data_IF_513690154746
#
_entry.id   IF_513690154746
#
_cell.length_a   1.000
_cell.length_b   1.000
_cell.length_c   1.000
_cell.angle_alpha   90.00
_cell.angle_beta   90.00
_cell.angle_gamma   90.00
#
_symmetry.space_group_name_H-M   'P 1'
#
loop_
_entity.id
_entity.type
_entity.pdbx_description
1 polymer ?
#
# COMPACT_ATOMS: atom_id res chain seq x y z
N UNK A 1 6.49 -17.21 -3.00
CA UNK A 1 6.63 -16.56 -2.01
C UNK A 1 7.09 -15.08 -2.74
N UNK A 2 6.77 -13.92 -1.62
CA UNK A 2 6.51 -12.90 -2.45
C UNK A 2 7.76 -11.77 -2.56
N UNK A 3 9.22 -12.59 -2.07
CA UNK A 3 9.81 -11.22 -2.27
C UNK A 3 11.75 -12.50 -2.26
N UNK A 4 11.79 -13.34 -2.70
CA UNK A 4 13.59 -13.07 -3.16
C UNK A 4 14.07 -12.43 -3.50
N UNK A 5 13.79 -11.41 -3.36
CA UNK A 5 13.84 -10.16 -4.50
C UNK A 5 14.68 -9.09 -3.21
N UNK A 6 13.79 -9.19 -2.21
CA UNK A 6 13.64 -8.32 -1.40
C UNK A 6 14.94 -8.53 0.03
N UNK A 7 15.16 -10.00 -0.50
CA UNK A 7 16.15 -10.41 0.76
C UNK A 7 15.85 -12.02 1.18
N UNK A 8 16.75 -12.73 2.02
CA UNK A 8 16.20 -13.82 1.85
C UNK A 8 15.27 -14.18 3.41
N UNK A 9 14.54 -13.42 3.47
CA UNK A 9 13.63 -13.92 4.32
C UNK A 9 12.37 -14.50 3.64
N UNK A 10 12.01 -15.54 4.64
CA UNK A 10 10.85 -16.62 4.60
C UNK A 10 9.61 -15.99 5.24
N UNK A 11 8.36 -16.11 4.00
CA UNK A 11 6.76 -15.34 4.17
C UNK A 11 6.42 -16.82 4.35
N UNK A 12 5.42 -16.53 5.14
CA UNK A 12 4.20 -17.92 5.50
C UNK A 12 2.70 -16.78 4.64
N UNK A 13 2.94 -16.94 3.46
CA UNK A 13 1.82 -16.74 2.31
C UNK A 13 1.70 -17.65 1.57
N UNK A 14 0.68 -18.28 1.28
CA UNK A 14 0.27 -19.40 0.26
C UNK A 14 0.81 -18.55 -1.22
N UNK A 15 0.51 -18.91 -1.71
CA UNK A 15 0.68 -18.66 -3.53
C UNK A 15 -0.41 -17.68 -3.95
N UNK A 16 -1.43 -18.02 -3.57
CA UNK A 16 -2.54 -17.26 -4.24
C UNK A 16 -2.78 -16.32 -3.05
N UNK A 17 -2.32 -15.85 -2.22
CA UNK A 17 -2.25 -14.30 -1.08
C UNK A 17 -1.91 -13.53 -1.86
N UNK A 18 -0.61 -13.73 -2.89
CA UNK A 18 0.55 -12.59 -3.27
C UNK A 18 -0.05 -12.62 -4.80
N UNK A 19 -0.94 -11.54 -5.53
CA UNK A 19 -1.45 -11.20 -6.86
C UNK A 19 -0.10 -10.84 -7.54
N UNK A 20 -0.37 -11.10 -8.59
CA UNK A 20 0.90 -9.88 -9.64
C UNK A 20 1.41 -8.50 -9.77
N UNK A 21 -0.41 -7.78 -9.74
CA UNK A 21 0.14 -6.36 -9.04
C UNK A 21 0.96 -6.38 -7.89
N UNK A 22 0.41 -7.07 -6.69
CA UNK A 22 1.27 -7.09 -5.62
C UNK A 22 2.76 -7.21 -5.79
N UNK A 23 3.11 -8.37 -6.22
CA UNK A 23 4.37 -8.39 -7.00
C UNK A 23 5.27 -7.59 -8.05
N UNK A 24 4.62 -6.77 -8.17
CA UNK A 24 4.69 -5.53 -8.84
C UNK A 24 5.18 -4.07 -7.94
N UNK A 25 4.37 -4.14 -7.09
CA UNK A 25 5.06 -3.06 -5.41
C UNK A 25 5.52 -3.53 -5.18
N UNK A 26 5.84 -4.62 -4.86
CA UNK A 26 6.62 -5.25 -3.59
C UNK A 26 8.31 -4.94 -3.83
N UNK A 27 8.23 -5.37 -5.53
CA UNK A 27 9.45 -5.36 -5.96
C UNK A 27 10.14 -4.20 -6.63
N UNK A 28 9.24 -3.14 -6.65
CA UNK A 28 9.88 -1.92 -7.09
C UNK A 28 9.78 -0.65 -6.41
N UNK A 29 8.82 -1.08 -5.04
CA UNK A 29 8.90 0.27 -4.24
C UNK A 29 10.36 0.08 -3.47
N UNK A 30 11.09 1.52 -3.44
CA UNK A 30 11.89 2.15 -2.47
C UNK A 30 11.92 2.73 -1.57
N UNK A 31 12.07 2.04 -0.26
CA UNK A 31 12.29 2.42 0.58
C UNK A 31 13.55 2.34 1.86
N UNK A 32 14.19 2.92 2.43
CA UNK A 32 15.12 3.74 2.60
C UNK A 32 15.40 3.97 3.99
N UNK A 33 15.13 5.49 4.48
CA UNK A 33 15.46 5.73 5.82
C UNK A 33 13.52 6.10 6.36
N UNK A 34 12.52 5.61 5.60
CA UNK A 34 11.45 6.30 5.99
C UNK A 34 10.95 5.16 6.75
N UNK A 35 10.63 5.55 8.27
CA UNK A 35 9.90 5.44 9.48
C UNK A 35 8.79 4.44 9.71
N UNK A 36 7.70 5.17 8.62
CA UNK A 36 6.34 4.67 9.23
C UNK A 36 5.64 4.62 7.68
N UNK A 37 4.55 3.82 8.17
CA UNK A 37 4.10 3.20 6.65
C UNK A 37 2.38 3.05 6.75
N UNK A 38 1.54 3.00 6.19
CA UNK A 38 0.16 2.67 6.03
C UNK A 38 -0.34 2.27 5.08
N UNK A 39 -1.09 1.22 5.13
CA UNK A 39 -1.45 0.35 3.81
C UNK A 39 -3.34 1.00 4.36
N UNK A 40 -3.64 1.11 3.28
CA UNK A 40 -4.59 1.82 3.17
C UNK A 40 -5.52 0.69 2.49
N UNK A 41 -6.55 -0.35 2.75
CA UNK A 41 -7.24 -1.15 1.90
C UNK A 41 -6.75 -2.42 2.12
N UNK A 42 -5.69 -2.88 3.06
CA UNK A 42 -4.89 -3.30 3.38
C UNK A 42 -5.50 -5.02 2.86
N UNK A 43 -6.76 -5.34 3.09
CA UNK A 43 -6.85 -6.76 2.99
C UNK A 43 -6.40 -8.09 3.40
N UNK A 44 -5.90 -8.20 3.14
CA UNK A 44 -4.91 -9.79 4.18
C UNK A 44 -3.58 -9.37 4.43
N UNK A 45 -3.26 -8.42 4.43
CA UNK A 45 -1.81 -7.65 4.89
C UNK A 45 -0.59 -7.68 4.02
N UNK A 46 -0.86 -7.99 2.85
CA UNK A 46 0.02 -8.17 2.02
C UNK A 46 1.32 -7.34 1.77
N UNK A 47 1.10 -6.16 1.86
CA UNK A 47 1.93 -5.35 1.51
C UNK A 47 2.39 -4.57 2.70
N UNK A 48 1.91 -4.61 3.77
CA UNK A 48 2.40 -3.90 5.31
C UNK A 48 3.51 -5.51 5.78
N UNK A 49 2.89 -6.47 5.94
CA UNK A 49 3.58 -7.41 6.67
C UNK A 49 4.54 -8.07 5.30
N UNK A 50 4.87 -7.85 4.10
CA UNK A 50 5.78 -8.19 3.26
C UNK A 50 7.07 -7.06 3.46
N UNK A 51 6.73 -5.64 3.45
CA UNK A 51 7.26 -4.60 3.57
C UNK A 51 7.55 -4.87 5.14
N UNK A 52 7.24 -5.10 6.17
CA UNK A 52 7.64 -4.41 7.75
C UNK A 52 8.82 -6.33 7.77
N UNK A 53 8.53 -6.77 6.93
CA UNK A 53 9.27 -7.88 7.24
C UNK A 53 10.80 -7.93 6.47
N UNK A 54 10.86 -7.18 4.46
CA UNK A 54 12.19 -6.79 4.46
C UNK A 54 12.89 -5.53 5.51
N UNK A 55 12.09 -4.43 5.65
CA UNK A 55 12.25 -3.18 6.45
C UNK A 55 11.98 -3.23 8.13
N UNK A 56 12.52 -3.89 8.59
CA UNK A 56 12.20 -4.01 9.87
C UNK A 56 12.41 -3.01 10.84
N UNK A 57 12.69 -1.96 10.42
CA UNK A 57 12.65 -0.85 11.25
C UNK A 57 11.39 -0.36 11.04
N UNK A 58 10.15 -0.10 9.85
CA UNK A 58 9.56 0.51 9.60
C UNK A 58 8.08 0.02 10.77
N UNK A 59 7.56 1.16 11.50
CA UNK A 59 6.70 1.28 11.82
C UNK A 59 5.25 1.03 11.06
N UNK A 60 4.65 0.08 10.87
CA UNK A 60 3.44 -0.22 10.11
C UNK A 60 2.00 0.12 10.65
N UNK A 61 1.06 0.58 10.36
CA UNK A 61 -0.14 0.64 10.06
C UNK A 61 -0.97 -0.14 9.51
N UNK A 62 -2.26 -0.61 9.30
CA UNK A 62 -3.10 -1.26 8.02
C UNK A 62 -4.58 -0.94 8.81
N UNK A 63 -5.24 -0.39 7.46
CA UNK A 63 -6.79 -0.51 7.49
C UNK A 63 -7.35 -1.34 6.83
N UNK A 64 -8.49 -1.42 7.20
CA UNK A 64 -9.41 -1.90 6.13
C UNK A 64 -10.82 -1.77 6.47
N UNK A 65 -11.85 -1.72 5.91
CA UNK A 65 -13.24 -2.12 6.28
C UNK A 65 -14.22 -3.27 6.82
N UNK A 66 -13.34 -4.48 5.76
CA UNK A 66 -13.95 -5.47 5.82
C UNK A 66 -13.38 -6.30 7.43
N UNK A 67 -14.15 -6.90 7.82
CA UNK A 67 -13.40 -7.57 9.54
C UNK A 67 -13.06 -8.47 9.38
N UNK A 68 -13.58 -9.25 7.98
CA UNK A 68 -12.70 -10.70 7.83
C UNK A 68 -11.50 -10.27 7.15
N UNK A 69 -10.96 -9.68 6.30
CA UNK A 69 -9.95 -9.13 5.84
C UNK A 69 -9.14 -9.00 7.28
N UNK A 70 -9.35 -7.99 8.31
CA UNK A 70 -8.80 -7.71 9.42
C UNK A 70 -8.29 -8.94 9.91
N UNK A 71 -9.22 -9.65 10.62
CA UNK A 71 -9.03 -11.08 10.95
C UNK A 71 -7.55 -11.85 10.31
N UNK A 72 -7.57 -11.82 9.14
CA UNK A 72 -7.14 -12.92 8.71
C UNK A 72 -5.63 -11.88 8.22
N UNK A 73 -5.67 -10.29 8.28
CA UNK A 73 -4.45 -9.88 8.16
C UNK A 73 -3.69 -9.86 9.60
N UNK A 74 -4.59 -9.89 10.45
CA UNK A 74 -4.02 -9.95 12.29
C UNK A 74 -3.04 -11.23 12.54
N UNK A 75 -3.97 -12.30 11.53
CA UNK A 75 -3.27 -13.46 11.37
C UNK A 75 -1.95 -13.94 10.74
N UNK A 76 -1.61 -13.34 9.51
CA UNK A 76 -0.45 -13.15 8.73
C UNK A 76 0.42 -12.43 9.85
N UNK A 77 -0.15 -11.49 10.46
CA UNK A 77 1.01 -11.05 11.21
C UNK A 77 1.59 -11.51 12.09
N UNK A 78 0.70 -12.33 13.02
CA UNK A 78 1.48 -13.54 13.70
C UNK A 78 2.34 -14.35 13.53
N UNK A 79 1.62 -15.06 12.11
CA UNK A 79 2.59 -15.76 11.77
C UNK A 79 3.83 -16.03 11.12
N UNK A 80 4.14 -14.44 10.60
CA UNK A 80 4.76 -14.11 10.24
C UNK A 80 5.66 -12.85 11.19
N UNK A 81 5.90 -12.87 12.45
CA UNK A 81 6.49 -12.45 13.70
C UNK A 81 6.44 -10.86 13.39
N UNK A 82 5.56 -10.53 12.63
CA UNK A 82 5.21 -8.89 12.75
C UNK A 82 4.23 -8.09 13.55
N UNK A 83 4.72 -7.23 14.10
CA UNK A 83 3.97 -6.42 15.06
C UNK A 83 3.83 -5.11 14.29
N UNK A 84 2.48 -4.73 14.09
CA UNK A 84 1.79 -3.87 13.01
C UNK A 84 0.60 -3.50 13.73
N UNK A 85 0.01 -2.78 13.86
CA UNK A 85 -1.20 -1.83 14.26
C UNK A 85 -2.25 -2.11 12.51
N UNK A 86 -3.17 -2.98 13.47
CA UNK A 86 -4.01 -3.60 12.29
C UNK A 86 -5.49 -2.83 12.69
N UNK A 87 -6.57 -2.29 12.23
CA UNK A 87 -7.60 -1.78 12.73
C UNK A 87 -8.34 -1.44 11.38
N UNK A 88 -9.95 -1.28 11.91
CA UNK A 88 -10.88 -0.99 10.90
C UNK A 88 -10.73 0.90 10.76
N UNK A 89 -11.12 1.32 9.64
CA UNK A 89 -11.21 2.93 9.18
C UNK A 89 -11.54 2.57 7.76
N UNK A 90 -12.71 3.26 7.12
CA UNK A 90 -13.21 3.62 6.40
C UNK A 90 -12.35 4.51 5.37
N UNK A 91 -11.60 4.37 4.60
CA UNK A 91 -10.67 5.15 3.97
C UNK A 91 -9.74 5.80 5.43
N UNK A 92 -9.12 6.56 5.61
CA UNK A 92 -8.39 7.49 6.44
C UNK A 92 -9.52 7.72 7.65
N UNK A 93 -10.68 7.50 8.01
CA UNK A 93 -11.71 7.57 8.79
C UNK A 93 -10.99 8.05 10.53
N UNK A 94 -10.42 6.55 10.39
CA UNK A 94 -10.13 6.49 11.92
C UNK A 94 -8.74 6.32 12.25
N UNK A 95 -7.68 6.80 10.77
CA UNK A 95 -6.51 7.43 10.93
C UNK A 95 -5.92 8.10 11.61
N UNK A 96 -5.66 8.47 12.36
CA UNK A 96 -4.77 9.70 13.28
C UNK A 96 -3.23 9.64 12.85
N UNK A 97 -2.83 11.18 12.53
CA UNK A 97 -1.57 11.61 12.32
C UNK A 97 -1.09 11.28 11.08
N UNK A 98 0.66 11.06 10.61
CA UNK A 98 1.00 10.99 9.60
C UNK A 98 1.89 10.33 9.34
N UNK A 99 2.45 9.82 7.55
CA UNK A 99 3.82 9.15 7.80
C UNK A 99 3.93 9.38 6.58
N UNK A 100 5.52 8.53 7.04
CA UNK A 100 6.39 9.09 5.55
C UNK A 100 5.68 7.88 4.49
N UNK A 101 5.30 6.93 4.20
CA UNK A 101 4.65 5.98 3.24
C UNK A 101 3.40 5.74 3.51
N UNK A 102 2.87 5.93 2.41
CA UNK A 102 1.30 5.45 1.80
C UNK A 102 0.99 4.48 0.84
N UNK A 103 0.68 3.39 0.95
CA UNK A 103 0.58 2.18 -0.21
C UNK A 103 -0.79 1.78 -0.35
N UNK A 104 -0.94 1.84 -1.37
CA UNK A 104 -2.48 1.22 -1.54
C UNK A 104 -2.83 0.66 -3.05
N UNK A 105 -3.32 -0.75 -2.97
CA UNK A 105 -4.02 -1.23 -4.14
C UNK A 105 -5.55 -0.77 -3.54
N UNK A 106 -6.19 0.33 -4.64
CA UNK A 106 -7.48 0.78 -4.33
C UNK A 106 -8.86 -0.27 -4.70
N UNK A 107 -9.37 -0.34 -4.30
CA UNK A 107 -10.76 -1.29 -4.54
C UNK A 107 -11.46 -0.51 -5.28
N UNK A 108 -11.15 -0.87 -6.29
CA UNK A 108 -11.77 -0.34 -7.52
C UNK A 108 -13.45 -0.86 -7.38
N UNK A 109 -13.70 -1.97 -7.05
CA UNK A 109 -15.06 -2.44 -7.09
C UNK A 109 -16.20 -1.96 -5.84
N UNK A 110 -15.34 -0.96 -4.95
CA UNK A 110 -15.75 -0.28 -4.60
C UNK A 110 -16.63 1.34 -4.83
N UNK A 111 -15.86 1.71 -6.13
CA UNK A 111 -16.35 2.53 -7.10
C UNK A 111 -15.35 3.43 -6.80
N UNK A 112 -15.68 4.58 -7.88
CA UNK A 112 -14.52 5.64 -8.47
C UNK A 112 -14.72 6.22 -7.13
N UNK A 113 -15.60 7.06 -6.72
CA UNK A 113 -15.28 7.86 -5.15
C UNK A 113 -14.48 7.65 -4.51
N UNK A 114 -14.90 6.43 -4.31
CA UNK A 114 -13.81 5.34 -2.82
C UNK A 114 -12.07 5.58 -3.39
N UNK A 115 -11.88 5.22 -4.65
CA UNK A 115 -10.60 5.49 -5.16
C UNK A 115 -10.24 7.51 -5.06
N UNK A 116 -11.06 7.87 -6.01
CA UNK A 116 -10.53 9.02 -5.74
C UNK A 116 -10.36 9.65 -4.32
N UNK A 117 -11.29 9.54 -3.39
CA UNK A 117 -10.97 9.97 -2.25
C UNK A 117 -9.66 9.34 -1.67
N UNK A 118 -9.36 8.15 -1.71
CA UNK A 118 -8.37 7.39 -0.87
C UNK A 118 -6.90 8.32 -1.69
N UNK A 119 -6.73 8.54 -3.25
CA UNK A 119 -5.78 9.38 -3.80
C UNK A 119 -5.74 10.71 -3.04
N UNK A 120 -6.68 11.49 -3.10
CA UNK A 120 -6.88 12.87 -2.89
C UNK A 120 -6.73 13.48 -1.70
N UNK A 121 -7.02 12.43 -0.53
CA UNK A 121 -6.88 12.74 1.19
C UNK A 121 -5.44 11.97 1.45
N UNK A 122 -4.99 11.14 1.24
CA UNK A 122 -3.70 10.85 1.18
C UNK A 122 -2.76 11.87 1.58
N UNK A 123 -2.17 12.78 1.12
CA UNK A 123 -1.63 14.31 1.47
C UNK A 123 -1.72 14.60 2.67
N UNK A 124 -2.75 14.86 3.43
CA UNK A 124 -3.77 15.40 4.37
C UNK A 124 -2.80 14.30 5.92
N UNK A 125 -2.49 12.51 5.10
CA UNK A 125 -1.79 11.99 6.11
C UNK A 125 -0.21 11.42 5.86
N UNK A 126 0.18 12.21 4.48
CA UNK A 126 1.47 12.17 4.92
C UNK A 126 2.22 13.20 5.32
N UNK A 127 3.82 12.97 5.98
CA UNK A 127 4.72 13.76 6.24
C UNK A 127 5.34 14.22 5.29
N UNK A 128 6.07 15.62 5.14
CA UNK A 128 6.87 16.28 4.20
C UNK A 128 7.96 15.51 3.52
N UNK A 129 8.08 15.45 1.96
CA UNK A 129 8.94 14.15 1.99
C UNK A 129 7.93 13.29 1.50
N UNK A 130 7.30 12.49 2.44
CA UNK A 130 6.49 11.40 2.46
C UNK A 130 6.11 11.01 1.23
N UNK A 131 5.33 10.14 0.68
CA UNK A 131 5.02 9.98 -0.87
C UNK A 131 4.43 8.44 -0.58
N UNK A 132 3.03 8.50 -1.68
CA UNK A 132 2.09 7.63 -2.29
C UNK A 132 2.37 6.88 -3.01
N UNK A 133 2.37 5.53 -3.03
CA UNK A 133 2.43 4.68 -4.20
C UNK A 133 1.45 3.40 -4.76
N UNK A 134 0.94 3.34 -5.78
CA UNK A 134 -0.48 2.78 -5.89
C UNK A 134 -0.22 1.89 -6.98
N UNK A 135 -0.87 0.87 -6.77
CA UNK A 135 -1.07 -0.24 -8.09
C UNK A 135 -2.14 -0.03 -8.18
N UNK A 136 -1.85 -0.34 -9.46
CA UNK A 136 -3.21 -0.18 -10.61
C UNK A 136 -3.43 -0.57 -12.10
N UNK A 137 -4.24 -1.82 -12.31
CA UNK A 137 -4.35 -2.08 -13.53
C UNK A 137 -5.04 -0.86 -14.31
N UNK A 138 -4.30 -0.60 -15.58
CA UNK A 138 -4.39 0.38 -16.30
C UNK A 138 -6.33 0.19 -17.14
N UNK A 139 -7.00 -0.90 -17.41
CA UNK A 139 -7.85 -0.89 -17.34
C UNK A 139 -9.01 -0.80 -16.39
N UNK A 140 -8.42 -1.11 -15.03
CA UNK A 140 -9.43 -0.41 -13.89
C UNK A 140 -8.83 1.04 -13.23
N UNK A 141 -8.22 1.57 -14.11
CA UNK A 141 -8.42 3.11 -13.49
C UNK A 141 -7.08 3.95 -13.67
N UNK A 142 -5.74 3.02 -13.93
CA UNK A 142 -4.79 3.80 -13.40
C UNK A 142 -4.08 5.30 -14.37
N UNK A 143 -4.57 5.68 -15.66
CA UNK A 143 -4.00 6.90 -16.31
C UNK A 143 -5.24 7.57 -15.66
N UNK A 144 -6.46 7.68 -14.88
CA UNK A 144 -7.03 8.50 -14.77
C UNK A 144 -6.77 9.07 -12.63
N UNK A 145 -5.99 7.31 -12.10
CA UNK A 145 -5.36 7.37 -11.23
C UNK A 145 -4.38 8.81 -10.96
N UNK A 146 -3.47 8.51 -12.24
CA UNK A 146 -2.45 9.25 -12.42
C UNK A 146 -2.82 10.40 -12.16
N UNK A 147 -3.43 11.09 -13.06
CA UNK A 147 -4.04 12.24 -13.42
C UNK A 147 -4.48 13.20 -11.99
N UNK A 148 -4.79 12.21 -10.96
CA UNK A 148 -5.62 12.91 -10.05
C UNK A 148 -4.37 12.92 -8.62
N UNK A 149 -3.53 12.18 -8.97
CA UNK A 149 -2.14 11.78 -7.79
C UNK A 149 -1.49 13.19 -8.88
N UNK A 150 -0.70 13.79 -9.87
CA UNK A 150 -0.99 15.14 -10.48
C UNK A 150 -1.34 16.28 -9.81
N UNK A 151 -2.65 16.20 -9.73
CA UNK A 151 -3.34 16.87 -9.51
C UNK A 151 -3.29 17.25 -8.02
N UNK A 152 -3.09 16.59 -7.46
CA UNK A 152 -3.07 16.70 -6.00
C UNK A 152 -1.35 16.73 -5.02
N UNK A 153 -0.64 16.59 -5.51
CA UNK A 153 0.66 16.35 -5.29
C UNK A 153 1.68 17.48 -6.23
N UNK A 154 1.21 17.73 -7.68
CA UNK A 154 2.38 18.45 -8.50
C UNK A 154 3.21 17.81 -9.05
N UNK A 155 3.15 16.24 -8.63
CA UNK A 155 3.71 14.93 -9.74
C UNK A 155 3.24 13.72 -9.37
N UNK A 156 3.51 13.04 -10.70
CA UNK A 156 3.51 11.68 -10.13
C UNK A 156 4.27 10.81 -11.39
N UNK A 157 4.98 9.88 -11.22
CA UNK A 157 5.84 9.31 -11.99
C UNK A 157 5.36 7.27 -12.02
N UNK A 158 5.51 7.17 -13.28
CA UNK A 158 5.57 5.58 -13.39
C UNK A 158 6.31 5.21 -13.57
N UNK A 159 6.46 4.42 -12.15
CA UNK A 159 7.84 3.82 -11.19
C UNK A 159 7.80 2.41 -12.46
N UNK A 160 7.16 1.31 -12.71
CA UNK A 160 6.87 0.30 -13.54
C UNK A 160 5.75 0.18 -14.18
N UNK A 161 5.84 -0.35 -15.42
CA UNK A 161 4.50 -0.82 -16.29
C UNK A 161 4.95 -2.38 -16.53
N UNK A 162 3.59 -2.98 -15.78
CA UNK A 162 4.06 -4.66 -16.45
C UNK A 162 2.56 -5.25 -16.38
N UNK A 163 2.43 -6.36 -17.26
CA UNK A 163 1.34 -7.02 -18.04
C UNK A 163 0.27 -6.40 -17.59
N UNK A 164 0.31 -4.80 -17.48
CA UNK A 164 -0.93 -4.42 -17.58
C UNK A 164 -1.22 -3.31 -16.37
N UNK A 165 -0.12 -3.70 -15.26
CA UNK A 165 -0.12 -2.92 -13.81
C UNK A 165 0.53 -1.80 -14.00
N UNK A 166 -0.02 -0.92 -12.97
CA UNK A 166 0.98 0.49 -13.62
C UNK A 166 1.33 0.55 -12.15
N UNK A 167 2.41 1.19 -11.36
CA UNK A 167 3.30 1.37 -10.00
C UNK A 167 3.09 3.03 -10.26
N UNK A 168 2.19 3.41 -9.61
CA UNK A 168 2.49 5.19 -9.43
C UNK A 168 2.93 5.85 -8.49
N UNK A 169 3.93 6.91 -8.63
CA UNK A 169 4.26 7.10 -6.87
C UNK A 169 4.42 8.97 -7.26
N UNK A 170 3.85 9.52 -6.00
CA UNK A 170 4.12 10.77 -6.02
C UNK A 170 4.87 11.08 -4.65
N UNK A 171 5.19 12.35 -4.46
CA UNK A 171 5.94 12.97 -3.52
C UNK A 171 5.16 14.03 -2.75
N UNK A 172 5.00 14.32 -1.83
CA UNK A 172 4.58 15.36 -0.58
C UNK A 172 5.83 16.36 -0.56
N UNK A 173 5.81 17.66 -1.21
CA UNK A 173 6.47 18.79 -1.38
C UNK A 173 6.42 20.35 -0.89
#
# INVERSE_FOLDING_TARGET
ACNAQKGDKEFVFSKNMIDYGSRVLLDNIEITNEKTLLDVGCGYGTFGICLNKVYSHLNVDMVDVNDRALELAKLNAKNNNIHANIYKSFIYENVQGSYDVIVTNPPVRAGKEVVTTILQESIEHLNENGSLWVILQKKQGAPSAKKKMEEVFGNCEIVKRDKGYYLLHSVKR
#
